data_IF_448368713385
#
_entry.id   IF_448368713385
#
_cell.length_a   1.000
_cell.length_b   1.000
_cell.length_c   1.000
_cell.angle_alpha   90.00
_cell.angle_beta   90.00
_cell.angle_gamma   90.00
#
_symmetry.space_group_name_H-M   'P 1'
#
loop_
_entity.id
_entity.type
_entity.pdbx_description
1 polymer ?
#
# COMPACT_ATOMS: atom_id res chain seq x y z
N UNK A 1 1.06 12.60 -2.30
CA UNK A 1 1.41 11.62 -1.12
C UNK A 1 0.48 10.88 -0.20
N UNK A 2 0.21 9.51 0.09
CA UNK A 2 -0.85 9.35 0.97
C UNK A 2 -0.79 10.05 2.53
N UNK A 3 0.23 10.45 2.80
CA UNK A 3 0.65 11.48 3.84
C UNK A 3 -0.35 12.61 3.82
N UNK A 4 -0.43 13.36 2.79
CA UNK A 4 -1.39 14.54 2.72
C UNK A 4 -2.44 14.17 2.80
N UNK A 5 -2.82 13.42 2.45
CA UNK A 5 -4.16 12.65 2.67
C UNK A 5 -4.34 12.59 4.00
N UNK A 6 -3.77 12.64 4.82
CA UNK A 6 -3.79 11.98 6.61
C UNK A 6 -3.84 10.49 6.70
N UNK A 7 -3.15 9.80 6.02
CA UNK A 7 -3.20 8.52 5.99
C UNK A 7 -2.46 7.83 6.13
N UNK A 8 -1.74 7.16 7.32
CA UNK A 8 -0.14 6.97 7.67
C UNK A 8 -0.46 5.11 7.83
N UNK A 9 0.63 4.46 6.50
CA UNK A 9 0.49 2.78 6.37
C UNK A 9 1.10 2.30 7.01
N UNK A 10 1.04 1.25 7.90
CA UNK A 10 1.83 0.54 8.61
C UNK A 10 2.43 -0.68 7.28
N UNK A 11 3.26 -0.84 7.37
CA UNK A 11 3.21 -2.63 6.31
C UNK A 11 3.97 -3.80 7.47
N UNK A 12 3.95 -4.40 6.75
CA UNK A 12 4.75 -5.72 7.72
C UNK A 12 5.81 -6.17 6.34
N UNK A 13 7.07 -6.86 7.25
CA UNK A 13 8.59 -6.84 6.26
C UNK A 13 8.04 -7.93 5.18
N UNK A 14 6.83 -8.64 5.33
CA UNK A 14 6.16 -9.50 4.39
C UNK A 14 5.54 -8.92 2.85
N UNK A 15 5.08 -7.87 3.02
CA UNK A 15 4.56 -7.01 2.03
C UNK A 15 5.82 -6.33 1.56
N UNK A 16 7.01 -5.80 2.07
CA UNK A 16 8.05 -5.10 1.66
C UNK A 16 8.84 -6.42 0.97
N UNK A 17 8.66 -7.21 0.98
CA UNK A 17 9.38 -8.47 0.67
C UNK A 17 8.51 -8.82 -0.93
N UNK A 18 7.41 -8.62 -0.67
CA UNK A 18 6.46 -8.67 -1.92
C UNK A 18 6.60 -7.66 -3.04
N UNK A 19 6.42 -6.78 -2.46
CA UNK A 19 6.99 -5.19 -3.57
C UNK A 19 8.24 -5.48 -3.84
N UNK A 20 9.47 -6.05 -3.34
CA UNK A 20 10.52 -6.67 -3.61
C UNK A 20 10.83 -7.74 -5.03
N UNK A 21 9.89 -8.79 -4.98
CA UNK A 21 10.05 -9.63 -5.46
C UNK A 21 8.82 -9.47 -7.14
N UNK A 22 8.34 -8.43 -6.65
CA UNK A 22 7.40 -7.76 -7.51
C UNK A 22 7.94 -6.97 -8.96
N UNK A 23 8.34 -5.85 -8.00
CA UNK A 23 8.81 -4.34 -8.86
C UNK A 23 10.61 -4.64 -8.68
N UNK A 24 11.18 -5.62 -8.44
CA UNK A 24 12.73 -5.61 -8.58
C UNK A 24 12.41 -6.58 -9.86
N UNK A 25 13.49 -5.57 -11.25
CA UNK A 25 13.29 -6.70 -12.19
C UNK A 25 15.04 -6.82 -12.30
N UNK A 26 16.10 -7.85 -13.10
CA UNK A 26 17.32 -7.39 -13.18
C UNK A 26 17.76 -7.03 -14.15
N UNK A 27 16.77 -6.17 -14.96
CA UNK A 27 17.36 -5.47 -16.22
C UNK A 27 16.84 -4.13 -15.92
N UNK A 28 16.16 -3.81 -14.99
CA UNK A 28 15.53 -2.42 -14.82
C UNK A 28 15.78 -1.71 -12.90
N UNK A 29 16.10 -2.67 -12.45
CA UNK A 29 16.33 -2.59 -11.18
C UNK A 29 15.24 -1.93 -10.29
N UNK A 30 15.19 -1.39 -9.01
CA UNK A 30 14.35 -0.60 -8.67
C UNK A 30 13.24 0.52 -8.97
N UNK A 31 13.24 0.73 -10.45
CA UNK A 31 12.51 1.64 -11.29
C UNK A 31 11.14 1.12 -10.62
N UNK A 32 10.95 -0.40 -11.35
CA UNK A 32 9.21 -0.83 -11.03
C UNK A 32 9.23 -1.15 -9.51
N UNK A 33 9.55 -0.56 -8.47
CA UNK A 33 9.32 -0.56 -7.01
C UNK A 33 8.24 0.04 -6.66
N UNK A 34 8.37 1.44 -7.25
CA UNK A 34 7.41 2.30 -7.35
C UNK A 34 6.02 2.10 -7.62
N UNK A 35 6.32 1.61 -8.50
CA UNK A 35 4.94 1.23 -9.62
C UNK A 35 4.48 0.14 -8.79
N UNK A 36 5.12 -0.96 -8.55
CA UNK A 36 4.85 -2.13 -7.75
C UNK A 36 3.83 -1.54 -6.42
N UNK A 37 4.53 -0.62 -5.56
CA UNK A 37 3.67 -0.10 -4.72
C UNK A 37 2.71 0.32 -5.00
N UNK A 38 2.76 0.60 -5.80
CA UNK A 38 0.92 1.45 -6.43
C UNK A 38 -0.18 0.80 -6.99
N UNK A 39 0.27 -0.22 -7.83
CA UNK A 39 -0.44 -1.65 -7.83
C UNK A 39 -1.07 -2.53 -6.75
N UNK A 40 0.11 -2.58 -6.10
CA UNK A 40 -0.32 -3.70 -5.20
C UNK A 40 -1.06 -3.17 -3.53
N UNK A 41 -0.40 -1.61 -3.51
CA UNK A 41 -0.62 -1.09 -2.34
C UNK A 41 -1.72 0.02 -2.48
N UNK A 42 -1.00 0.95 -3.23
CA UNK A 42 -2.17 2.18 -3.58
C UNK A 42 -3.00 2.21 -4.21
N UNK A 43 -3.66 1.47 -4.66
CA UNK A 43 -4.78 1.21 -6.16
C UNK A 43 -5.69 0.29 -5.20
N UNK A 44 -5.39 -0.92 -4.45
CA UNK A 44 -6.39 -1.79 -3.41
C UNK A 44 -6.58 -1.06 -2.27
N UNK A 45 -6.27 -0.11 -1.63
CA UNK A 45 -6.25 0.60 -0.46
C UNK A 45 -7.35 1.88 -1.45
N UNK A 46 -6.92 2.59 -2.09
CA UNK A 46 -7.98 3.83 -2.69
C UNK A 46 -9.37 3.08 -3.07
N UNK A 47 -9.51 1.35 -2.95
CA UNK A 47 -10.85 1.27 -3.62
C UNK A 47 -11.47 0.63 -1.78
N UNK A 48 -10.10 0.30 -1.10
CA UNK A 48 -10.82 0.09 0.12
C UNK A 48 -11.54 1.39 1.06
N UNK A 49 -10.26 2.79 0.70
CA UNK A 49 -11.48 3.40 1.49
C UNK A 49 -12.65 4.54 0.75
N UNK A 50 -12.66 4.21 -0.08
CA UNK A 50 -14.19 4.50 -1.14
C UNK A 50 -15.29 3.42 -0.88
N UNK A 51 -14.74 2.08 -1.10
CA UNK A 51 -15.58 1.15 -0.61
C UNK A 51 -16.20 0.98 1.20
N UNK A 52 -14.99 1.14 2.14
CA UNK A 52 -15.44 1.27 3.34
C UNK A 52 -15.97 2.59 3.66
N UNK A 53 -16.56 3.46 3.02
CA UNK A 53 -16.50 4.86 3.44
C UNK A 53 -16.04 5.81 3.85
N UNK A 54 -14.79 5.21 4.11
CA UNK A 54 -13.57 5.86 5.70
C UNK A 54 -12.95 6.99 5.09
N UNK A 55 -13.72 7.99 5.33
CA UNK A 55 -12.83 9.62 5.15
C UNK A 55 -12.21 9.72 5.60
N UNK A 56 -11.04 10.04 4.98
CA UNK A 56 -9.38 10.40 5.80
C UNK A 56 -10.14 11.71 6.99
N UNK A 57 -9.70 11.32 7.83
CA UNK A 57 -10.33 12.45 9.22
C UNK A 57 -9.88 14.07 8.96
N UNK A 58 -10.75 14.44 9.02
CA UNK A 58 -10.21 16.37 8.49
C UNK A 58 -9.15 16.77 9.80
N UNK A 59 -8.99 15.76 10.93
CA UNK A 59 -7.73 16.19 11.80
C UNK A 59 -7.01 14.88 12.12
N UNK A 60 -6.01 14.61 11.93
CA UNK A 60 -5.14 13.46 12.55
C UNK A 60 -4.75 12.53 11.06
N UNK A 61 -4.06 11.25 11.79
CA UNK A 61 -3.67 10.21 10.51
C UNK A 61 -4.44 8.83 10.86
N UNK A 62 -5.20 8.71 10.06
CA UNK A 62 -5.93 7.13 9.47
C UNK A 62 -4.70 6.36 9.19
N UNK A 63 -4.60 5.28 10.98
CA UNK A 63 -3.74 4.01 11.09
C UNK A 63 -4.20 3.47 9.85
N UNK A 64 -3.63 2.66 8.96
CA UNK A 64 -4.16 1.40 8.30
C UNK A 64 -2.91 0.35 8.41
N UNK A 65 -3.15 -0.74 8.64
CA UNK A 65 -2.88 -1.75 8.68
C UNK A 65 -2.46 -2.76 7.47
N UNK A 66 -1.73 -2.89 6.59
CA UNK A 66 -1.56 -3.12 5.36
C UNK A 66 -0.75 -5.11 5.54
N UNK A 67 -2.07 -6.22 5.32
CA UNK A 67 -1.37 -7.47 5.75
C UNK A 67 -1.83 -8.00 4.15
N UNK A 68 -0.26 -8.92 4.07
CA UNK A 68 -0.43 -9.93 3.12
C UNK A 68 -0.39 -11.33 3.14
N UNK A 69 -2.11 -11.59 3.12
CA UNK A 69 -2.01 -13.31 3.18
C UNK A 69 -2.70 -13.71 1.99
N UNK A 70 -1.83 -14.59 1.48
CA UNK A 70 -2.17 -15.59 0.04
C UNK A 70 -1.49 -14.89 -1.11
N UNK A 71 -0.62 -13.75 -1.43
CA UNK A 71 -0.23 -12.97 -2.50
C UNK A 71 -1.38 -12.12 -2.68
N UNK A 72 -2.66 -11.66 -2.13
CA UNK A 72 -3.30 -10.94 -2.09
C UNK A 72 -3.17 -9.14 -0.67
N UNK A 73 -3.33 -8.45 -1.15
CA UNK A 73 -2.81 -7.21 0.14
C UNK A 73 -4.84 -7.08 0.35
N UNK A 74 -4.42 -7.35 1.99
CA UNK A 74 -5.55 -7.25 2.75
C UNK A 74 -5.30 -5.75 3.75
N UNK A 75 -6.70 -4.83 3.86
CA UNK A 75 -6.48 -3.38 4.55
C UNK A 75 -7.41 -4.25 6.37
N UNK A 76 -6.69 -3.82 7.04
CA UNK A 76 -7.13 -3.58 8.53
C UNK A 76 -6.78 -2.70 9.66
#
# INVERSE_FOLDING_TARGET
SLLEQGIDLQYSAALAKLVNEKGYSKEYGARNIRRAVQELVENPLADHLITAKQKPPRKGLLKIKVRTKDGKVSFA
#
